data_IF_870509018018
#
_entry.id   IF_870509018018
#
_cell.length_a   1.000
_cell.length_b   1.000
_cell.length_c   1.000
_cell.angle_alpha   90.00
_cell.angle_beta   90.00
_cell.angle_gamma   90.00
#
_symmetry.space_group_name_H-M   'P 1'
#
loop_
_entity.id
_entity.type
_entity.pdbx_description
1 polymer ?
#
# COMPACT_ATOMS: atom_id res chain seq x y z
N UNK A 1 -19.87 58.75 36.99
CA UNK A 1 -20.57 57.71 37.35
C UNK A 1 -21.29 57.44 36.36
N UNK A 2 -21.35 56.02 35.74
CA UNK A 2 -22.47 55.03 34.91
C UNK A 2 -22.20 54.50 33.48
N UNK A 3 -21.56 53.20 34.07
CA UNK A 3 -21.91 52.32 32.91
C UNK A 3 -23.20 52.23 31.93
N UNK A 4 -22.59 52.34 30.71
CA UNK A 4 -23.78 50.95 30.12
C UNK A 4 -23.05 49.86 28.93
N UNK A 5 -22.96 48.73 29.33
CA UNK A 5 -23.09 47.59 28.45
C UNK A 5 -22.90 47.69 27.43
N UNK A 6 -21.88 46.25 26.90
CA UNK A 6 -21.29 45.80 26.10
C UNK A 6 -22.20 44.42 25.42
N UNK A 7 -22.64 44.43 24.72
CA UNK A 7 -23.51 43.05 23.82
C UNK A 7 -23.89 43.65 22.11
N UNK A 8 -22.90 42.91 21.64
CA UNK A 8 -23.68 42.48 19.77
C UNK A 8 -23.09 41.17 19.89
N UNK A 9 -24.10 39.95 20.21
CA UNK A 9 -24.41 39.14 19.39
C UNK A 9 -23.60 38.55 17.99
N UNK A 10 -23.11 38.28 17.79
CA UNK A 10 -22.32 37.44 16.61
C UNK A 10 -23.71 36.63 16.35
N UNK A 11 -24.67 36.69 14.95
CA UNK A 11 -25.71 35.89 14.59
C UNK A 11 -25.06 35.42 13.58
N UNK A 12 -24.53 34.29 13.40
CA UNK A 12 -24.12 33.64 12.68
C UNK A 12 -25.31 33.24 11.57
N UNK A 13 -25.98 33.50 10.74
CA UNK A 13 -26.98 32.98 9.88
C UNK A 13 -26.71 31.46 10.09
N UNK A 14 -27.53 30.87 10.03
CA UNK A 14 -27.85 29.43 9.67
C UNK A 14 -28.88 29.17 8.17
N UNK A 15 -28.10 29.43 7.51
CA UNK A 15 -28.41 29.67 6.20
C UNK A 15 -27.84 28.45 5.09
N UNK A 16 -28.70 26.77 5.47
CA UNK A 16 -28.57 26.08 4.14
C UNK A 16 -26.97 25.54 3.49
N UNK A 17 -25.93 24.57 4.47
CA UNK A 17 -25.59 23.39 3.31
C UNK A 17 -26.75 22.24 3.29
N UNK A 18 -27.30 22.43 2.40
CA UNK A 18 -28.10 21.27 2.19
C UNK A 18 -27.70 20.46 1.50
N UNK A 19 -27.00 19.12 2.14
CA UNK A 19 -26.34 18.46 2.20
C UNK A 19 -26.83 17.43 1.27
N UNK A 20 -26.50 17.60 -0.06
CA UNK A 20 -27.41 16.53 -1.02
C UNK A 20 -26.93 14.98 -0.48
N UNK A 21 -28.03 14.12 0.17
CA UNK A 21 -27.48 12.98 0.18
C UNK A 21 -27.34 12.43 -1.55
N UNK A 22 -26.29 12.84 -2.00
CA UNK A 22 -25.63 11.56 -2.85
C UNK A 22 -25.57 10.56 -2.62
N UNK A 23 -26.02 9.17 -3.05
CA UNK A 23 -25.60 7.86 -2.58
C UNK A 23 -24.03 7.76 -2.01
N UNK A 24 -23.69 7.20 -0.81
CA UNK A 24 -23.04 7.36 -0.26
C UNK A 24 -22.11 6.79 -0.87
N UNK A 25 -20.56 6.60 -1.86
CA UNK A 25 -19.78 6.14 -2.07
C UNK A 25 -19.10 5.80 -1.68
N UNK A 26 -18.48 4.82 -1.66
CA UNK A 26 -17.64 3.51 -0.68
C UNK A 26 -16.28 3.51 -1.72
N UNK A 27 -15.35 3.37 -0.91
CA UNK A 27 -14.15 2.89 -1.26
C UNK A 27 -13.85 1.21 -0.52
N UNK A 28 -13.55 0.41 -1.73
CA UNK A 28 -13.14 -0.89 -1.32
C UNK A 28 -11.24 -0.91 -1.58
N UNK A 29 -10.63 -1.37 -0.64
CA UNK A 29 -9.18 -1.40 -0.60
C UNK A 29 -8.67 -3.00 -0.47
N UNK A 30 -8.64 -3.99 -1.07
CA UNK A 30 -7.69 -4.78 -1.09
C UNK A 30 -6.11 -5.21 -1.07
N UNK A 31 -6.08 -5.87 -0.12
CA UNK A 31 -4.31 -6.88 -0.55
C UNK A 31 -4.80 -7.45 -1.76
N UNK A 32 -3.23 -7.91 -2.52
CA UNK A 32 -3.45 -8.64 -3.48
C UNK A 32 -2.78 -10.30 -3.02
N UNK A 33 -1.61 -10.58 -2.42
CA UNK A 33 -1.04 -11.34 -2.36
C UNK A 33 -1.69 -12.36 -0.78
N UNK A 34 -2.30 -13.21 -1.23
CA UNK A 34 -2.87 -14.59 -0.08
C UNK A 34 -4.87 -13.42 0.19
N UNK A 35 -4.60 -12.43 -0.48
CA UNK A 35 -6.12 -11.83 -0.47
C UNK A 35 -7.37 -11.68 -1.52
N UNK A 36 -7.50 -11.55 -2.26
CA UNK A 36 -7.55 -11.05 -3.66
C UNK A 36 -7.21 -12.15 -4.49
N UNK A 37 -6.14 -12.71 -4.60
CA UNK A 37 -5.87 -13.87 -5.21
C UNK A 37 -5.50 -15.18 -4.18
N UNK A 38 -5.68 -16.19 -4.16
CA UNK A 38 -5.74 -17.23 -3.30
C UNK A 38 -5.34 -18.39 -4.05
N UNK A 39 -4.24 -18.91 -3.81
CA UNK A 39 -3.53 -20.02 -4.67
C UNK A 39 -2.83 -19.46 -5.93
N UNK A 40 -2.81 -18.44 -6.32
CA UNK A 40 -2.20 -17.78 -7.52
C UNK A 40 -3.25 -17.27 -8.26
N UNK A 41 -4.79 -17.26 -8.34
CA UNK A 41 -5.99 -16.94 -8.97
C UNK A 41 -6.92 -15.96 -8.12
N UNK A 42 -7.33 -15.35 -9.24
CA UNK A 42 -8.60 -14.21 -8.64
C UNK A 42 -9.96 -15.28 -9.16
N UNK A 43 -11.12 -15.09 -8.08
CA UNK A 43 -12.17 -15.79 -8.38
C UNK A 43 -13.14 -15.56 -9.35
N UNK A 44 -13.69 -16.07 -9.84
CA UNK A 44 -15.16 -15.28 -10.80
C UNK A 44 -15.81 -15.01 -10.26
N UNK A 45 -16.47 -15.30 -9.41
CA UNK A 45 -16.79 -14.68 -8.06
C UNK A 45 -16.45 -13.25 -7.69
N UNK A 46 -15.56 -12.81 -7.19
CA UNK A 46 -14.70 -11.61 -6.71
C UNK A 46 -14.38 -11.14 -7.89
N UNK A 47 -14.45 -11.38 -9.40
CA UNK A 47 -14.53 -10.69 -10.30
C UNK A 47 -15.90 -9.87 -10.56
N UNK A 48 -16.68 -10.64 -10.57
CA UNK A 48 -18.34 -10.26 -10.35
C UNK A 48 -18.68 -9.92 -9.78
N UNK A 49 -18.45 -9.38 -8.34
CA UNK A 49 -18.45 -8.86 -7.24
C UNK A 49 -18.09 -7.35 -7.20
N UNK A 50 -17.10 -7.23 -8.02
CA UNK A 50 -16.21 -6.06 -7.69
C UNK A 50 -16.61 -5.58 -9.26
N UNK A 51 -17.05 -6.37 -10.31
CA UNK A 51 -17.95 -5.21 -11.38
C UNK A 51 -19.22 -4.79 -10.64
N UNK A 52 -19.51 -5.49 -10.16
CA UNK A 52 -21.14 -5.20 -9.59
C UNK A 52 -20.47 -3.67 -8.50
N UNK A 53 -19.83 -3.85 -7.43
CA UNK A 53 -19.24 -3.20 -6.53
C UNK A 53 -18.98 -1.35 -7.14
N UNK A 54 -18.07 -1.64 -8.64
CA UNK A 54 -17.99 -0.65 -9.63
C UNK A 54 -19.42 0.20 -9.78
N UNK A 55 -20.18 -0.75 -10.28
CA UNK A 55 -21.27 -0.63 -11.36
C UNK A 55 -22.59 0.08 -10.14
N UNK A 56 -22.22 -0.15 -8.74
CA UNK A 56 -23.24 0.61 -7.57
C UNK A 56 -22.58 1.99 -7.64
N UNK A 57 -21.38 2.47 -8.25
CA UNK A 57 -20.46 3.80 -7.86
C UNK A 57 -19.48 3.93 -6.76
N UNK A 58 -19.16 2.67 -6.18
CA UNK A 58 -18.43 2.65 -5.16
C UNK A 58 -17.11 2.52 -5.82
N UNK A 59 -15.74 2.78 -5.36
CA UNK A 59 -14.47 2.64 -5.80
C UNK A 59 -13.71 1.56 -5.57
N UNK A 60 -13.00 0.32 -6.11
CA UNK A 60 -12.28 -0.19 -5.61
C UNK A 60 -10.83 -0.53 -6.46
N UNK A 61 -10.08 -0.80 -5.81
CA UNK A 61 -8.64 -0.95 -5.73
C UNK A 61 -7.70 -1.69 -5.19
N UNK A 62 -6.58 -1.63 -5.34
CA UNK A 62 -6.02 -2.64 -5.05
C UNK A 62 -4.66 -1.96 -4.06
N UNK A 63 -4.16 -2.59 -2.80
CA UNK A 63 -3.14 -1.85 -1.93
C UNK A 63 -2.34 -2.70 -1.41
N UNK A 64 -1.23 -3.18 -1.89
CA UNK A 64 -0.21 -3.83 -2.08
C UNK A 64 1.31 -2.97 -1.85
N UNK A 65 1.74 -4.63 -1.66
CA UNK A 65 3.39 -4.05 -1.69
C UNK A 65 4.29 -4.00 -3.17
N UNK A 66 3.56 -4.69 -3.90
CA UNK A 66 4.06 -4.52 -5.07
C UNK A 66 4.48 -3.76 -5.97
N UNK A 67 5.15 -3.06 -7.04
CA UNK A 67 5.38 -1.85 -7.46
C UNK A 67 3.98 -1.99 -8.87
N UNK A 68 4.09 -0.80 -9.33
CA UNK A 68 3.09 -0.18 -10.68
C UNK A 68 2.77 -1.50 -11.74
N UNK A 69 4.18 -1.80 -11.91
CA UNK A 69 4.58 -2.68 -13.33
C UNK A 69 3.80 -4.37 -13.02
N UNK A 70 4.38 -4.48 -11.77
CA UNK A 70 3.98 -6.34 -11.12
C UNK A 70 2.64 -6.30 -11.24
N UNK A 71 2.04 -5.33 -10.41
CA UNK A 71 0.30 -5.51 -10.22
C UNK A 71 -0.29 -5.58 -11.32
N UNK A 72 0.02 -4.64 -12.52
CA UNK A 72 -0.56 -4.27 -13.75
C UNK A 72 -0.69 -4.99 -14.10
N UNK A 73 0.66 -5.87 -14.45
CA UNK A 73 0.63 -7.13 -15.16
C UNK A 73 -0.30 -8.75 -14.66
N UNK A 74 0.01 -8.38 -13.11
CA UNK A 74 -1.12 -9.59 -12.40
C UNK A 74 -2.58 -9.11 -12.55
N UNK A 75 -3.15 -8.28 -12.44
CA UNK A 75 -4.37 -7.73 -12.73
C UNK A 75 -4.86 -7.75 -13.82
N UNK A 76 -4.04 -7.53 -14.96
CA UNK A 76 -4.64 -7.60 -16.35
C UNK A 76 -4.55 -9.18 -16.87
N UNK A 77 -3.45 -10.33 -16.14
CA UNK A 77 -3.58 -11.49 -16.72
C UNK A 77 -4.83 -12.01 -15.43
N UNK A 78 -5.11 -11.64 -15.16
CA UNK A 78 -6.38 -11.88 -13.80
C UNK A 78 -7.27 -11.10 -14.80
N UNK A 79 -7.71 -10.34 -15.55
CA UNK A 79 -8.48 -9.56 -15.91
C UNK A 79 -9.53 -8.84 -14.95
N UNK A 80 -8.91 -8.35 -13.68
CA UNK A 80 -9.86 -7.48 -13.06
C UNK A 80 -9.76 -6.02 -12.77
N UNK A 81 -10.92 -5.63 -13.16
CA UNK A 81 -11.05 -4.17 -13.34
C UNK A 81 -10.91 -3.41 -11.88
N UNK A 82 -9.93 -2.29 -11.68
CA UNK A 82 -9.91 -1.54 -10.55
C UNK A 82 -10.46 -0.37 -10.93
N UNK A 83 -10.19 1.20 -9.94
CA UNK A 83 -10.33 2.30 -9.98
C UNK A 83 -8.90 2.95 -9.60
N UNK A 84 -8.37 2.28 -8.84
CA UNK A 84 -6.73 2.96 -8.02
C UNK A 84 -6.16 1.49 -7.87
N UNK A 85 -4.59 2.05 -7.75
CA UNK A 85 -3.30 1.48 -7.11
C UNK A 85 -2.90 2.25 -6.12
N UNK A 86 -2.90 1.60 -4.87
CA UNK A 86 -1.27 1.78 -4.14
C UNK A 86 -0.55 0.89 -3.81
N UNK A 87 0.30 1.63 -4.32
CA UNK A 87 1.75 0.46 -4.43
C UNK A 87 2.61 0.58 -3.92
N UNK A 88 3.57 0.39 -3.68
CA UNK A 88 5.11 0.25 -2.98
C UNK A 88 4.16 0.56 -1.35
N UNK A 89 3.33 -0.40 -1.13
CA UNK A 89 2.54 -0.87 0.57
C UNK A 89 2.35 0.70 0.78
N UNK A 90 1.37 1.24 -0.33
CA UNK A 90 0.69 2.90 -0.51
C UNK A 90 1.93 4.24 -0.49
N UNK A 91 3.10 4.00 -0.79
CA UNK A 91 3.88 4.82 -1.19
C UNK A 91 3.28 5.64 -2.10
N UNK A 92 3.39 4.89 -3.59
CA UNK A 92 2.35 5.53 -4.55
C UNK A 92 1.14 5.50 -5.16
N UNK A 93 0.53 6.54 -5.64
CA UNK A 93 -1.25 6.21 -5.56
C UNK A 93 -0.93 6.76 -7.63
N UNK A 94 -1.98 5.67 -7.79
CA UNK A 94 -2.31 5.65 -9.12
C UNK A 94 -3.90 5.38 -9.08
N UNK A 95 -4.43 6.36 -10.58
CA UNK A 95 -5.51 6.24 -11.06
C UNK A 95 -5.14 6.34 -13.05
N UNK A 96 -5.48 4.76 -12.82
CA UNK A 96 -5.11 4.62 -14.67
C UNK A 96 -3.99 4.91 -15.32
N UNK A 97 -3.16 5.87 -15.34
CA UNK A 97 -2.06 6.53 -15.80
C UNK A 97 -0.85 5.55 -15.30
N UNK A 98 0.24 5.70 -16.19
CA UNK A 98 1.87 5.18 -15.81
C UNK A 98 2.57 6.11 -14.86
N UNK A 99 2.03 7.49 -14.44
CA UNK A 99 2.52 8.09 -13.40
C UNK A 99 1.73 8.40 -11.78
N UNK A 100 2.28 8.06 -10.96
CA UNK A 100 1.28 7.95 -9.67
C UNK A 100 0.69 9.75 -9.77
N UNK A 101 0.09 9.93 -9.15
CA UNK A 101 -0.97 11.00 -8.77
C UNK A 101 -0.02 11.65 -7.20
N UNK A 102 0.13 10.72 -6.36
CA UNK A 102 0.80 11.44 -5.42
C UNK A 102 2.04 10.16 -5.11
N UNK A 103 3.17 10.82 -5.06
CA UNK A 103 4.49 9.77 -4.16
C UNK A 103 4.76 9.83 -2.71
N UNK A 104 5.80 9.17 -2.65
CA UNK A 104 6.39 9.56 -0.97
C UNK A 104 7.86 8.74 -1.35
N UNK A 105 9.01 9.48 -0.98
CA UNK A 105 10.22 9.35 -1.27
C UNK A 105 11.40 9.07 -0.30
N UNK A 106 11.93 8.58 0.02
CA UNK A 106 13.03 8.39 1.14
C UNK A 106 14.32 8.97 0.84
N UNK A 107 15.14 9.62 1.42
CA UNK A 107 16.77 10.47 0.75
C UNK A 107 17.70 9.10 0.71
N UNK A 108 17.73 9.20 -0.70
CA UNK A 108 19.18 7.97 -1.10
C UNK A 108 20.03 8.16 -0.62
N UNK A 109 20.74 8.86 0.13
CA UNK A 109 21.98 8.89 0.72
C UNK A 109 21.89 7.48 2.02
N UNK A 110 20.66 6.79 1.97
CA UNK A 110 20.50 5.75 3.18
C UNK A 110 21.19 4.10 2.16
N UNK A 111 20.70 4.41 1.07
CA UNK A 111 21.06 2.93 0.29
C UNK A 111 22.31 2.57 0.43
N UNK A 112 23.88 3.28 0.37
CA UNK A 112 25.06 2.20 0.14
C UNK A 112 24.68 1.84 1.61
N UNK A 113 24.60 2.36 3.03
CA UNK A 113 24.66 1.79 4.25
C UNK A 113 23.33 0.45 4.45
N UNK A 114 22.08 1.31 3.94
CA UNK A 114 20.78 0.04 3.85
C UNK A 114 21.17 -1.38 2.73
N UNK A 115 21.69 -1.16 1.60
CA UNK A 115 21.58 -2.50 0.92
C UNK A 115 23.53 -3.09 1.45
N UNK A 116 24.52 -2.25 1.81
CA UNK A 116 25.35 -3.16 2.37
C UNK A 116 24.95 -4.40 3.91
N UNK A 117 24.44 -3.39 4.36
CA UNK A 117 23.44 -4.20 5.25
C UNK A 117 22.95 -5.64 4.68
N UNK A 118 22.07 -5.33 3.94
CA UNK A 118 21.32 -6.14 3.57
C UNK A 118 22.08 -7.32 2.88
N UNK A 119 22.95 -6.91 2.17
CA UNK A 119 24.06 -8.09 1.65
C UNK A 119 24.51 -8.66 2.25
N UNK A 120 25.29 -8.26 3.40
CA UNK A 120 26.01 -8.80 4.74
C UNK A 120 25.47 -9.71 5.57
N UNK A 121 24.09 -9.14 5.68
CA UNK A 121 23.50 -9.84 6.71
C UNK A 121 22.94 -11.67 6.10
N UNK A 122 22.97 -11.48 4.15
CA UNK A 122 22.72 -12.46 3.69
C UNK A 122 20.97 -12.09 2.40
N UNK A 123 21.13 -11.10 2.59
CA UNK A 123 20.02 -10.90 1.67
C UNK A 123 20.03 -11.05 0.14
N UNK A 124 19.28 -11.36 -0.68
CA UNK A 124 19.97 -12.33 -1.75
C UNK A 124 20.12 -10.91 -2.87
N UNK A 125 19.62 -10.04 -2.52
CA UNK A 125 19.46 -9.08 -3.38
C UNK A 125 18.78 -7.68 -2.86
N UNK A 126 18.87 -6.37 -3.84
CA UNK A 126 18.06 -5.54 -3.61
C UNK A 126 17.76 -4.92 -4.21
N UNK A 127 15.86 -4.41 -5.00
CA UNK A 127 15.56 -3.90 -6.05
C UNK A 127 15.12 -2.93 -5.50
N UNK A 128 15.42 -2.03 -5.76
CA UNK A 128 15.44 -0.08 -5.56
C UNK A 128 14.23 0.11 -6.68
N UNK A 129 13.25 0.86 -6.28
CA UNK A 129 11.98 1.36 -7.27
C UNK A 129 12.16 2.91 -6.94
N UNK A 130 11.99 3.40 -8.26
CA UNK A 130 12.27 4.98 -8.20
C UNK A 130 11.03 4.99 -9.69
N UNK A 131 10.45 6.76 -9.43
CA UNK A 131 9.81 7.15 -10.28
C UNK A 131 10.80 8.14 -11.01
N UNK A 132 11.13 7.72 -12.55
CA UNK A 132 11.84 8.64 -13.86
C UNK A 132 10.81 9.26 -14.11
N UNK A 133 11.24 10.09 -15.10
CA UNK A 133 10.55 11.27 -16.46
C UNK A 133 8.84 10.79 -16.43
N UNK A 134 8.59 9.62 -16.76
CA UNK A 134 7.47 8.86 -17.34
C UNK A 134 7.04 7.82 -16.54
N UNK A 135 7.83 6.81 -15.97
CA UNK A 135 7.49 5.82 -15.08
C UNK A 135 8.03 5.18 -14.01
N UNK A 136 7.75 4.28 -13.42
CA UNK A 136 8.18 3.77 -12.22
C UNK A 136 9.84 2.50 -13.34
N UNK A 137 10.87 2.67 -12.27
CA UNK A 137 12.08 2.04 -12.81
C UNK A 137 12.29 1.40 -11.27
N UNK A 138 13.31 0.13 -12.20
CA UNK A 138 13.82 -0.73 -10.29
C UNK A 138 15.33 -1.35 -10.96
N UNK A 139 15.63 -0.73 -10.27
CA UNK A 139 17.59 -0.69 -9.73
C UNK A 139 17.61 -2.03 -9.04
N UNK A 140 18.39 -3.02 -9.77
CA UNK A 140 18.56 -4.56 -8.91
C UNK A 140 19.67 -4.53 -8.78
N UNK A 141 20.36 -4.92 -6.98
CA UNK A 141 21.74 -5.31 -7.12
C UNK A 141 21.54 -6.39 -5.92
N UNK A 142 22.81 -7.35 -6.54
CA UNK A 142 23.62 -8.42 -5.77
C UNK A 142 24.84 -8.66 -5.59
N UNK A 143 25.38 -9.44 -4.64
CA UNK A 143 26.66 -10.00 -4.29
C UNK A 143 27.20 -11.10 -5.38
N UNK A 144 25.99 -11.85 -5.24
CA UNK A 144 26.37 -12.77 -6.29
C UNK A 144 26.21 -12.19 -7.63
N UNK A 145 27.13 -12.83 -8.75
CA UNK A 145 26.83 -12.54 -10.07
C UNK A 145 26.11 -13.61 -11.15
N UNK A 146 25.82 -14.96 -10.48
CA UNK A 146 24.94 -16.13 -10.60
C UNK A 146 23.93 -15.69 -10.75
N UNK A 147 23.30 -14.67 -9.72
CA UNK A 147 21.99 -14.56 -9.87
C UNK A 147 21.94 -13.24 -10.90
N UNK A 148 20.73 -13.23 -11.96
CA UNK A 148 20.23 -12.54 -12.73
C UNK A 148 19.01 -11.92 -12.31
N UNK A 149 18.96 -10.32 -12.19
CA UNK A 149 17.68 -9.32 -12.03
C UNK A 149 16.21 -10.21 -13.33
N UNK A 150 15.36 -10.40 -13.30
CA UNK A 150 13.99 -10.06 -13.91
C UNK A 150 14.25 -8.97 -15.49
N UNK A 151 13.69 -9.21 -16.66
CA UNK A 151 14.21 -8.37 -17.34
C UNK A 151 13.24 -6.65 -17.13
N UNK A 152 12.85 -6.56 -16.58
CA UNK A 152 12.32 -5.17 -16.02
C UNK A 152 12.87 -4.81 -15.25
N UNK A 153 14.23 -4.83 -14.44
CA UNK A 153 15.07 -4.31 -13.67
C UNK A 153 16.62 -4.38 -14.33
N UNK A 154 16.90 -3.30 -14.16
CA UNK A 154 18.35 -2.22 -14.79
C UNK A 154 19.34 -2.94 -13.14
N UNK A 155 20.61 -3.65 -13.50
CA UNK A 155 21.87 -3.98 -12.80
C UNK A 155 22.12 -2.95 -12.74
N UNK A 156 22.58 -2.66 -11.59
CA UNK A 156 23.24 -1.49 -10.86
C UNK A 156 24.67 -2.11 -9.81
N UNK A 157 26.02 -0.76 -10.16
CA UNK A 157 26.88 -1.13 -9.05
C UNK A 157 27.16 -0.60 -7.73
N UNK A 158 27.05 -1.07 -6.71
CA UNK A 158 27.66 -0.32 -5.43
C UNK A 158 27.93 0.69 -5.67
N UNK A 159 28.94 1.33 -5.84
CA UNK A 159 29.45 2.33 -6.51
C UNK A 159 28.41 3.70 -6.94
N UNK A 160 27.39 3.13 -7.85
CA UNK A 160 26.27 4.02 -8.42
C UNK A 160 25.23 4.83 -7.63
N UNK A 161 25.13 3.64 -6.22
CA UNK A 161 24.03 4.05 -5.82
C UNK A 161 23.80 5.14 -4.95
N UNK A 162 25.21 6.30 -5.19
CA UNK A 162 25.09 7.31 -4.42
C UNK A 162 24.09 8.20 -5.39
N UNK A 163 24.54 8.22 -6.73
CA UNK A 163 24.07 8.44 -7.92
C UNK A 163 22.34 8.38 -7.93
N UNK A 164 21.49 7.99 -7.11
CA UNK A 164 20.21 7.52 -6.60
C UNK A 164 20.09 8.58 -5.61
N UNK A 165 19.40 9.70 -5.79
CA UNK A 165 19.29 10.76 -4.46
C UNK A 165 18.22 10.62 -4.36
N UNK A 166 17.09 9.65 -4.04
CA UNK A 166 15.77 9.49 -3.90
C UNK A 166 15.35 7.51 -4.31
N UNK A 167 14.23 7.43 -3.29
CA UNK A 167 13.49 6.16 -3.74
C UNK A 167 12.40 6.25 -3.53
N UNK A 168 11.28 5.27 -3.77
CA UNK A 168 9.73 4.85 -3.60
C UNK A 168 9.68 3.53 -2.83
N UNK A 169 10.83 2.76 -2.79
CA UNK A 169 10.42 1.15 -2.01
C UNK A 169 12.20 0.73 -2.64
N UNK A 170 12.74 0.12 -1.20
CA UNK A 170 13.67 -0.89 -1.95
C UNK A 170 12.98 -2.46 -1.17
N UNK A 171 13.15 -3.69 -2.06
CA UNK A 171 12.66 -4.65 -1.19
C UNK A 171 14.14 -5.75 -1.49
N UNK A 172 13.68 -6.80 -0.46
CA UNK A 172 14.87 -7.73 -0.67
C UNK A 172 14.30 -9.17 0.16
N UNK A 173 14.65 -9.95 -0.31
CA UNK A 173 14.22 -11.63 -0.02
C UNK A 173 15.38 -12.51 0.77
N UNK A 174 14.93 -13.09 1.81
CA UNK A 174 16.12 -13.78 2.95
C UNK A 174 15.67 -15.62 2.64
N UNK A 175 16.00 -16.55 2.63
CA UNK A 175 16.19 -17.89 3.00
C UNK A 175 14.69 -18.32 3.64
N UNK A 176 14.88 -17.68 4.55
CA UNK A 176 14.02 -17.99 5.73
C UNK A 176 12.66 -16.65 6.48
N UNK A 177 11.56 -16.72 7.26
CA UNK A 177 10.74 -16.21 7.22
C UNK A 177 11.86 -15.64 8.60
N UNK A 178 11.81 -16.41 9.47
CA UNK A 178 12.54 -15.74 10.76
C UNK A 178 13.60 -15.31 10.68
N UNK A 179 14.53 -15.03 9.00
CA UNK A 179 15.52 -14.30 9.11
C UNK A 179 15.03 -12.99 8.63
N UNK A 180 14.12 -12.76 7.53
CA UNK A 180 13.21 -11.55 7.42
C UNK A 180 12.71 -11.06 8.63
N UNK A 181 11.89 -11.74 9.87
CA UNK A 181 11.62 -10.71 10.75
C UNK A 181 12.44 -10.37 11.06
N UNK A 182 13.76 -10.84 11.40
CA UNK A 182 14.76 -10.30 12.11
C UNK A 182 15.48 -9.12 11.54
N UNK A 183 15.81 -9.22 10.46
CA UNK A 183 16.56 -8.49 9.81
C UNK A 183 15.49 -7.46 9.77
N UNK A 184 14.22 -7.18 9.70
CA UNK A 184 13.29 -5.95 9.51
C UNK A 184 13.08 -5.20 10.94
N UNK A 185 13.40 -6.26 11.81
CA UNK A 185 13.39 -5.49 13.03
C UNK A 185 14.66 -4.37 13.16
N UNK A 186 15.99 -5.52 12.70
CA UNK A 186 16.97 -4.31 12.91
C UNK A 186 16.88 -3.31 11.53
N UNK A 187 16.06 -3.29 10.41
CA UNK A 187 16.37 -2.43 9.99
C UNK A 187 15.58 -1.26 10.08
N UNK A 188 14.72 -1.14 10.88
CA UNK A 188 13.86 -0.35 11.65
C UNK A 188 14.86 0.06 12.74
N UNK A 189 15.24 -0.22 13.38
CA UNK A 189 16.23 -0.11 14.67
C UNK A 189 17.40 1.28 14.25
N UNK A 190 18.04 0.70 13.28
CA UNK A 190 19.60 1.00 13.02
C UNK A 190 18.93 2.06 11.35
N UNK A 191 17.88 2.20 10.35
CA UNK A 191 17.18 3.35 9.52
C UNK A 191 16.24 3.74 9.78
N UNK A 192 15.41 3.37 10.81
CA UNK A 192 14.20 3.91 11.23
C UNK A 192 13.76 5.77 10.91
N UNK A 193 15.17 6.24 11.04
CA UNK A 193 14.47 7.87 10.94
C UNK A 193 14.66 8.15 9.49
N UNK A 194 14.61 7.19 8.39
CA UNK A 194 14.47 7.55 7.35
C UNK A 194 13.53 6.34 6.49
N UNK A 195 13.60 5.08 7.05
CA UNK A 195 12.37 4.37 6.20
C UNK A 195 11.89 3.34 7.50
N UNK A 196 10.83 2.96 6.82
CA UNK A 196 9.87 1.86 7.75
C UNK A 196 10.13 0.36 6.83
N UNK A 197 10.46 -0.68 7.84
CA UNK A 197 10.55 -1.77 6.59
C UNK A 197 9.36 -2.94 7.28
N UNK A 198 8.81 -3.22 6.33
CA UNK A 198 7.56 -4.71 6.57
C UNK A 198 7.88 -6.04 5.97
N UNK A 199 8.24 -7.05 7.05
CA UNK A 199 8.08 -8.26 7.02
C UNK A 199 6.78 -8.86 5.75
N UNK A 200 7.30 -9.44 4.44
CA UNK A 200 6.41 -9.68 3.95
C UNK A 200 6.97 -11.47 3.66
N UNK A 201 6.48 -12.42 4.45
CA UNK A 201 7.25 -13.90 4.37
C UNK A 201 8.68 -13.73 4.52
N UNK A 202 8.72 -13.68 3.60
CA UNK A 202 10.67 -14.09 3.58
C UNK A 202 11.23 -13.17 3.07
N UNK A 203 10.69 -11.83 2.52
CA UNK A 203 10.62 -10.72 1.50
C UNK A 203 10.13 -9.50 2.63
N UNK A 204 11.55 -8.36 2.65
CA UNK A 204 10.89 -7.50 3.28
C UNK A 204 10.89 -6.10 2.61
N UNK A 205 10.04 -5.58 2.76
CA UNK A 205 9.60 -4.18 1.43
C UNK A 205 9.87 -2.79 2.83
N UNK A 206 10.93 -2.33 2.41
CA UNK A 206 11.46 -1.13 3.05
C UNK A 206 10.85 0.28 2.43
N UNK A 207 10.22 1.21 2.72
CA UNK A 207 9.61 1.93 2.23
C UNK A 207 10.06 3.60 2.79
N UNK A 208 9.63 4.69 2.23
CA UNK A 208 9.94 6.14 3.38
C UNK A 208 9.32 5.67 4.57
N UNK A 209 9.83 6.48 5.68
CA UNK A 209 9.23 6.77 7.08
C UNK A 209 8.22 6.99 7.13
N UNK A 210 6.70 6.59 7.97
CA UNK A 210 5.39 7.22 8.19
C UNK A 210 5.26 6.54 6.58
N UNK A 211 4.89 5.87 5.74
CA UNK A 211 4.82 4.98 4.63
C UNK A 211 4.33 4.05 4.74
N UNK A 212 3.02 3.54 4.84
CA UNK A 212 2.08 2.14 5.05
C UNK A 212 0.82 2.08 4.22
N UNK A 213 -0.07 0.42 3.98
CA UNK A 213 -1.11 0.93 3.51
C UNK A 213 -2.05 1.44 4.20
N UNK A 214 -1.92 1.74 5.35
CA UNK A 214 -2.77 2.61 6.02
C UNK A 214 -3.16 4.02 5.27
N UNK A 215 -1.66 4.76 5.23
CA UNK A 215 -1.30 6.26 5.52
C UNK A 215 -1.58 6.48 3.69
N UNK A 216 -1.39 5.51 3.24
CA UNK A 216 -1.41 5.56 1.61
C UNK A 216 -3.04 5.24 1.41
N UNK A 217 -3.84 5.10 1.95
CA UNK A 217 -5.49 5.03 1.54
C UNK A 217 -6.14 5.85 2.69
N UNK A 218 -5.65 6.53 3.83
CA UNK A 218 -5.48 7.79 3.88
C UNK A 218 -5.65 9.47 3.15
N UNK A 219 -4.43 9.50 2.29
CA UNK A 219 -4.21 10.53 1.33
C UNK A 219 -5.46 10.00 0.51
N UNK A 220 -5.24 8.74 -0.25
CA UNK A 220 -6.29 8.63 -1.33
C UNK A 220 -8.18 8.77 -0.73
N UNK A 221 -8.48 8.50 0.71
CA UNK A 221 -9.67 8.74 0.80
C UNK A 221 -9.84 10.43 0.82
N UNK A 222 -9.26 11.33 1.40
CA UNK A 222 -8.88 12.43 1.15
C UNK A 222 -9.20 13.30 -0.45
N UNK A 223 -8.24 12.69 -1.28
CA UNK A 223 -8.37 12.85 -2.70
C UNK A 223 -9.74 13.00 -3.11
N UNK A 224 -10.51 11.65 -2.87
CA UNK A 224 -12.01 11.46 -2.81
C UNK A 224 -13.03 12.10 -2.31
N UNK A 225 -12.32 12.54 -1.13
CA UNK A 225 -13.98 13.01 -0.37
C UNK A 225 -14.27 12.33 0.51
N UNK A 226 -13.93 10.86 0.53
CA UNK A 226 -14.97 9.82 0.90
C UNK A 226 -14.48 9.50 2.57
N UNK A 227 -15.62 9.90 3.67
CA UNK A 227 -15.36 9.85 4.70
C UNK A 227 -15.21 8.37 5.07
N UNK A 228 -14.47 8.69 6.32
CA UNK A 228 -13.43 7.44 7.02
C UNK A 228 -14.71 6.01 7.03
N UNK A 229 -15.53 6.11 7.35
CA UNK A 229 -16.58 5.35 7.64
C UNK A 229 -17.06 4.89 6.74
N UNK A 230 -16.60 5.06 5.21
CA UNK A 230 -17.04 4.54 3.94
C UNK A 230 -15.95 3.79 3.11
N UNK A 231 -14.56 3.66 4.04
CA UNK A 231 -13.50 2.80 4.07
C UNK A 231 -13.70 1.39 4.51
N UNK A 232 -13.81 0.56 3.48
CA UNK A 232 -13.56 -0.55 3.73
C UNK A 232 -12.27 -1.37 3.66
N UNK A 233 -11.36 -2.20 3.77
CA UNK A 233 -9.85 -3.00 3.16
C UNK A 233 -10.62 -4.07 4.08
N UNK A 234 -9.24 -4.89 3.05
CA UNK A 234 -9.27 -6.43 3.69
C UNK A 234 -7.88 -6.86 3.34
N UNK A 235 -7.27 -7.75 3.95
CA UNK A 235 -6.01 -8.37 3.85
C UNK A 235 -5.89 -9.65 4.58
N UNK A 236 -4.65 -10.37 4.82
CA UNK A 236 -4.56 -11.14 4.96
C UNK A 236 -3.20 -11.49 6.15
N UNK A 237 -2.40 -10.60 5.63
CA UNK A 237 -1.18 -10.80 6.64
C UNK A 237 -0.38 -9.35 7.02
N UNK A 238 0.73 -9.31 7.97
CA UNK A 238 1.28 -8.23 9.06
C UNK A 238 1.16 -6.52 8.19
N UNK A 239 1.70 -6.56 7.37
CA UNK A 239 1.72 -5.77 6.17
C UNK A 239 0.06 -5.00 6.23
N UNK A 240 -0.42 -5.86 6.13
CA UNK A 240 -2.38 -5.21 6.52
C UNK A 240 -2.93 -4.21 7.52
N UNK A 241 -2.15 -4.91 9.06
CA UNK A 241 -2.76 -4.87 10.16
C UNK A 241 -2.80 -2.96 10.17
N UNK A 242 -1.78 -2.63 9.53
CA UNK A 242 -1.92 -1.09 9.79
C UNK A 242 -3.52 -0.40 9.09
N UNK A 243 -3.92 -1.02 7.83
CA UNK A 243 -5.04 -0.61 7.40
C UNK A 243 -6.65 -1.39 8.11
N UNK A 244 -6.28 -2.21 8.50
CA UNK A 244 -7.08 -2.93 8.96
C UNK A 244 -7.58 -2.60 10.39
N UNK A 245 -6.84 -2.18 11.28
CA UNK A 245 -6.80 -1.42 12.58
C UNK A 245 -7.32 0.04 12.16
N UNK A 246 -7.10 0.51 11.23
CA UNK A 246 -7.25 1.60 11.29
C UNK A 246 -8.91 2.41 10.47
N UNK A 247 -9.48 1.61 9.89
CA UNK A 247 -10.54 1.53 9.10
C UNK A 247 -11.46 0.48 9.23
N UNK A 248 -12.79 0.14 8.00
CA UNK A 248 -13.31 -0.65 8.26
C UNK A 248 -12.57 -2.36 7.58
N UNK A 249 -12.04 -3.12 8.56
CA UNK A 249 -10.98 -3.95 8.30
C UNK A 249 -11.98 -5.14 8.16
N UNK A 250 -11.78 -5.99 7.80
CA UNK A 250 -11.92 -7.48 7.14
C UNK A 250 -10.23 -8.56 6.98
N UNK A 251 -10.60 -9.75 6.98
CA UNK A 251 -9.60 -10.43 6.83
C UNK A 251 -10.69 -11.84 5.62
N UNK A 252 -9.14 -12.11 4.98
CA UNK A 252 -9.67 -13.53 4.47
C UNK A 252 -9.46 -14.80 5.68
N UNK A 253 -10.05 -15.52 5.30
CA UNK A 253 -9.94 -16.88 6.58
C UNK A 253 -8.62 -17.84 6.17
N UNK A 254 -8.08 -17.51 4.99
CA UNK A 254 -6.78 -17.87 4.77
C UNK A 254 -5.81 -17.47 5.47
N UNK A 255 -6.17 -16.25 5.96
CA UNK A 255 -5.02 -14.97 6.77
C UNK A 255 -4.24 -15.56 7.66
N UNK A 256 -3.09 -14.63 8.45
CA UNK A 256 -2.60 -15.18 9.40
C UNK A 256 -3.58 -15.52 10.66
N UNK A 257 -3.70 -16.19 12.20
CA UNK A 257 -4.46 -15.96 12.95
C UNK A 257 -4.37 -14.82 13.38
N UNK A 258 -3.25 -13.91 13.63
CA UNK A 258 -3.34 -12.30 14.20
C UNK A 258 -3.92 -11.06 13.92
N UNK A 259 -4.31 -11.50 12.17
CA UNK A 259 -5.06 -10.59 11.08
C UNK A 259 -6.33 -10.85 11.31
N UNK A 260 -6.71 -12.16 11.53
CA UNK A 260 -8.12 -12.16 11.47
C UNK A 260 -8.62 -11.97 12.76
N UNK A 261 -8.14 -12.02 14.51
CA UNK A 261 -8.62 -11.94 15.44
C UNK A 261 -8.59 -10.56 15.27
N UNK A 262 -7.69 -9.47 14.76
CA UNK A 262 -7.88 -8.08 14.49
C UNK A 262 -8.88 -7.74 14.19
N UNK A 263 -9.18 -8.11 12.93
CA UNK A 263 -10.62 -8.20 11.89
C UNK A 263 -11.63 -7.74 12.79
N UNK A 264 -12.51 -6.80 11.86
CA UNK A 264 -14.10 -7.37 12.32
C UNK A 264 -15.13 -8.33 12.15
N UNK A 265 -14.40 -8.38 11.20
CA UNK A 265 -15.00 -10.26 10.14
C UNK A 265 -13.97 -10.92 9.19
N UNK A 266 -14.12 -11.55 8.84
CA UNK A 266 -13.54 -13.18 8.33
C UNK A 266 -14.30 -13.06 7.15
N UNK A 267 -13.82 -13.75 5.97
CA UNK A 267 -14.58 -14.06 4.82
C UNK A 267 -13.64 -15.42 4.00
N UNK A 268 -14.28 -16.06 3.30
CA UNK A 268 -13.54 -16.93 2.66
C UNK A 268 -13.09 -16.06 0.83
N UNK A 269 -14.01 -15.18 0.76
CA UNK A 269 -13.22 -14.05 -0.10
C UNK A 269 -13.89 -12.51 -0.43
N UNK A 270 -13.59 -11.87 -1.31
CA UNK A 270 -13.99 -10.59 -1.28
C UNK A 270 -15.61 -10.40 -1.79
N UNK A 271 -16.24 -11.36 -2.32
CA UNK A 271 -17.39 -11.98 -2.74
C UNK A 271 -18.25 -11.66 -1.80
N UNK A 272 -17.57 -12.36 -0.30
CA UNK A 272 -18.40 -12.32 0.15
C UNK A 272 -18.46 -11.29 1.05
N UNK A 273 -17.60 -10.60 1.08
CA UNK A 273 -17.71 -9.11 1.89
C UNK A 273 -18.63 -7.91 1.28
N UNK A 274 -18.35 -8.14 -0.26
CA UNK A 274 -19.18 -7.06 -1.14
C UNK A 274 -20.72 -7.52 -0.66
N UNK A 275 -21.25 -8.47 -1.02
CA UNK A 275 -22.24 -8.82 -0.50
C UNK A 275 -23.24 -8.44 0.67
N UNK A 276 -22.23 -8.27 1.32
CA UNK A 276 -22.79 -7.38 3.24
C UNK A 276 -23.16 -6.30 1.97
N UNK A 277 -22.29 -5.47 1.67
CA UNK A 277 -22.94 -3.88 1.73
C UNK A 277 -23.60 -3.55 -0.10
N UNK A 278 -23.85 -4.10 -0.96
CA UNK A 278 -24.92 -4.29 -1.73
C UNK A 278 -25.65 -5.93 -2.63
#
# INVERSE_FOLDING_TARGET
>A
MIFYKLSQAFLFRKDMIEYHRGESMYILASDFDGTLTQQGTVSDKDKAAIAAWRKAGNLFGVNTGRGYYGIKAELGRHKVDYDFLLCNNGGLIYENETIPIEQKTADGKVLPSLVSFILETGGFHAVIGRIEVDREVGYWISDNMDRKPAPEFTRILMSNLNELMYFTQLSTQYEKEEQANEYTQQINELFGNTVTAFQNGVCIDIVPVGVNKATGLLRYMILKKVPKENVLVIGDNFNDLDMILEFNGFSVNSGKPEVIIKSRKSFDNLAGLISEYI
#
